data_IF_826884907811
#
_entry.id   IF_826884907811
#
_cell.length_a   1.000
_cell.length_b   1.000
_cell.length_c   1.000
_cell.angle_alpha   90.00
_cell.angle_beta   90.00
_cell.angle_gamma   90.00
#
_symmetry.space_group_name_H-M   'P 1'
#
loop_
_entity.id
_entity.type
_entity.pdbx_description
1 polymer ?
#
# COMPACT_ATOMS: atom_id res chain seq x y z
N UNK A 1 8.36 28.98 -33.56
CA UNK A 1 7.97 29.41 -31.94
C UNK A 1 8.54 28.53 -30.65
N UNK A 2 8.25 27.29 -31.10
CA UNK A 2 8.88 26.38 -29.72
C UNK A 2 10.46 27.08 -29.15
N UNK A 3 11.45 26.39 -30.55
CA UNK A 3 12.58 26.99 -30.42
C UNK A 3 12.98 28.24 -30.18
N UNK A 4 12.21 29.54 -30.75
CA UNK A 4 12.14 30.66 -30.18
C UNK A 4 11.52 30.70 -29.03
N UNK A 5 11.30 30.16 -28.19
CA UNK A 5 11.02 30.44 -27.04
C UNK A 5 9.83 31.32 -26.51
N UNK A 6 8.86 31.08 -27.82
CA UNK A 6 7.55 31.66 -27.65
C UNK A 6 6.51 30.78 -26.29
N UNK A 7 5.74 31.93 -25.66
CA UNK A 7 5.00 31.54 -24.51
C UNK A 7 4.02 30.33 -25.37
N UNK A 8 3.50 29.47 -24.18
CA UNK A 8 2.46 28.08 -24.51
C UNK A 8 1.47 28.78 -24.51
N UNK A 9 0.73 29.65 -24.35
CA UNK A 9 -0.49 30.29 -24.30
C UNK A 9 -0.49 31.01 -25.82
N UNK A 10 0.72 31.47 -26.18
CA UNK A 10 0.69 32.21 -28.17
C UNK A 10 0.83 30.92 -29.06
N UNK A 11 1.39 29.92 -28.17
CA UNK A 11 1.28 29.14 -29.46
C UNK A 11 0.14 27.88 -29.38
N UNK A 12 -0.71 28.19 -28.46
CA UNK A 12 -1.66 27.44 -28.73
C UNK A 12 -2.84 28.48 -29.67
N UNK A 13 -3.00 29.69 -28.78
CA UNK A 13 -3.64 30.78 -30.18
C UNK A 13 -3.17 30.61 -31.53
N UNK A 14 -1.98 30.40 -32.09
CA UNK A 14 -1.39 29.99 -32.99
C UNK A 14 -2.18 28.87 -33.60
N UNK A 15 -2.05 28.14 -32.91
CA UNK A 15 -2.74 26.97 -33.63
C UNK A 15 -4.27 26.78 -33.69
N UNK A 16 -4.95 27.25 -32.76
CA UNK A 16 -6.22 28.16 -32.97
C UNK A 16 -6.56 28.57 -34.72
N UNK A 17 -6.20 29.92 -34.62
CA UNK A 17 -5.90 30.54 -35.38
C UNK A 17 -5.97 29.81 -36.87
N UNK A 18 -4.66 29.29 -36.81
CA UNK A 18 -4.02 28.25 -38.17
C UNK A 18 -4.86 27.09 -38.17
N UNK A 19 -6.47 26.77 -38.07
CA UNK A 19 -7.17 25.89 -37.71
C UNK A 19 -8.37 25.83 -38.74
N UNK A 20 -8.48 25.34 -40.02
CA UNK A 20 -10.18 25.84 -40.78
C UNK A 20 -10.56 25.19 -40.42
N UNK A 21 -10.42 23.97 -39.29
CA UNK A 21 -11.92 23.07 -38.55
C UNK A 21 -11.88 23.94 -37.47
N UNK A 22 -11.59 24.33 -36.94
CA UNK A 22 -11.60 25.39 -35.26
C UNK A 22 -13.11 25.80 -35.41
N UNK A 23 -13.60 26.52 -36.47
CA UNK A 23 -14.42 27.47 -36.05
C UNK A 23 -16.02 26.63 -36.23
N UNK A 24 -15.82 25.54 -37.29
CA UNK A 24 -17.19 24.62 -37.55
C UNK A 24 -16.98 23.27 -36.32
N UNK A 25 -16.90 23.88 -34.99
CA UNK A 25 -17.04 22.54 -34.15
C UNK A 25 -17.67 23.34 -33.09
N UNK A 26 -18.50 22.02 -32.19
CA UNK A 26 -18.86 22.88 -31.28
C UNK A 26 -18.15 23.64 -29.68
N UNK A 27 -19.08 24.59 -29.39
CA UNK A 27 -18.37 24.40 -28.18
C UNK A 27 -17.71 23.50 -27.56
N UNK A 28 -17.97 22.44 -26.74
CA UNK A 28 -17.62 21.55 -26.21
C UNK A 28 -16.53 21.26 -26.76
N UNK A 29 -16.47 20.84 -28.28
CA UNK A 29 -15.57 20.06 -29.11
C UNK A 29 -13.94 21.17 -28.92
N UNK A 30 -14.51 22.93 -29.23
CA UNK A 30 -13.59 23.73 -29.09
C UNK A 30 -12.31 23.50 -27.79
N UNK A 31 -13.38 23.52 -26.95
CA UNK A 31 -12.83 23.50 -25.24
C UNK A 31 -11.98 22.49 -25.07
N UNK A 32 -12.60 21.31 -25.81
CA UNK A 32 -11.49 20.17 -25.56
C UNK A 32 -10.35 20.02 -26.28
N UNK A 33 -10.52 20.76 -27.14
CA UNK A 33 -9.44 21.12 -28.30
C UNK A 33 -7.93 22.31 -27.37
N UNK A 34 -8.33 22.93 -27.04
CA UNK A 34 -7.78 23.81 -26.17
C UNK A 34 -7.35 23.50 -24.96
N UNK A 35 -8.08 22.67 -24.16
CA UNK A 35 -7.81 22.09 -23.00
C UNK A 35 -6.41 20.56 -23.37
N UNK A 36 -6.50 20.15 -24.83
CA UNK A 36 -5.15 19.01 -25.27
C UNK A 36 -4.43 20.08 -25.62
N UNK A 37 -4.29 21.02 -26.19
CA UNK A 37 -3.82 22.01 -26.68
C UNK A 37 -2.67 22.55 -25.15
N UNK A 38 -3.50 23.09 -24.33
CA UNK A 38 -2.81 23.66 -23.35
C UNK A 38 -1.82 22.81 -22.42
N UNK A 39 -2.45 21.32 -22.15
CA UNK A 39 -1.57 20.38 -21.84
C UNK A 39 -0.07 19.62 -22.63
N UNK A 40 -0.21 20.17 -23.57
CA UNK A 40 1.30 20.05 -24.51
C UNK A 40 2.04 21.35 -24.15
N UNK A 41 1.05 22.82 -24.65
CA UNK A 41 1.91 23.38 -25.33
C UNK A 41 2.04 24.39 -23.61
N UNK A 42 1.41 24.87 -22.85
CA UNK A 42 1.10 25.46 -21.50
C UNK A 42 1.32 24.37 -20.61
N UNK A 43 2.26 23.31 -19.89
CA UNK A 43 2.02 22.51 -18.97
C UNK A 43 1.79 23.53 -17.18
N UNK A 44 1.21 23.90 -16.79
CA UNK A 44 1.33 24.15 -15.19
C UNK A 44 1.46 23.70 -13.88
N UNK A 45 2.39 23.72 -13.48
CA UNK A 45 2.65 22.99 -12.03
C UNK A 45 2.32 22.95 -10.79
N UNK A 46 1.38 22.85 -9.91
CA UNK A 46 1.32 23.37 -8.68
C UNK A 46 1.55 22.27 -7.72
N UNK A 47 2.60 23.10 -6.81
CA UNK A 47 3.33 22.58 -5.54
C UNK A 47 2.30 22.30 -4.58
N UNK A 48 1.83 21.37 -4.18
CA UNK A 48 1.26 20.56 -2.74
C UNK A 48 2.00 20.28 -2.01
N UNK A 49 1.56 20.35 -0.72
CA UNK A 49 1.58 19.96 0.77
C UNK A 49 1.85 18.51 0.86
N UNK A 50 3.01 17.20 0.82
CA UNK A 50 2.82 16.12 1.26
C UNK A 50 2.08 15.82 2.03
N UNK A 51 0.97 14.76 1.44
CA UNK A 51 0.16 14.22 2.96
C UNK A 51 0.18 12.66 2.27
N UNK A 52 -0.78 12.14 3.42
CA UNK A 52 -1.12 10.27 3.26
C UNK A 52 -1.65 10.06 1.68
N UNK A 53 -2.69 10.87 1.07
CA UNK A 53 -3.51 11.20 0.17
C UNK A 53 -2.61 11.22 -0.93
N UNK A 54 -1.89 12.40 -1.42
CA UNK A 54 -1.16 12.71 -2.34
C UNK A 54 0.16 11.48 -2.63
N UNK A 55 0.77 11.31 -1.33
CA UNK A 55 1.87 10.17 -1.57
C UNK A 55 1.25 9.03 -1.94
N UNK A 56 0.23 8.47 -1.65
CA UNK A 56 -0.79 6.92 -2.23
C UNK A 56 -1.02 7.18 -3.43
N UNK A 57 -1.59 8.41 -3.91
CA UNK A 57 -2.22 8.43 -4.78
C UNK A 57 -0.78 8.84 -6.35
N UNK A 58 0.32 9.08 -5.70
CA UNK A 58 1.39 9.08 -6.65
C UNK A 58 1.83 7.72 -6.84
N UNK A 59 2.46 6.99 -6.08
CA UNK A 59 3.02 5.69 -5.47
C UNK A 59 1.61 5.02 -6.46
N UNK A 60 0.19 4.98 -6.15
CA UNK A 60 -0.44 4.12 -7.24
C UNK A 60 -0.01 4.17 -8.44
N UNK A 61 -0.56 5.55 -8.97
CA UNK A 61 0.20 6.21 -10.44
C UNK A 61 1.11 5.48 -10.95
N UNK A 62 2.03 5.62 -10.60
CA UNK A 62 3.57 5.32 -10.58
C UNK A 62 4.27 4.00 -10.68
N UNK A 63 3.98 3.46 -9.15
CA UNK A 63 4.68 2.28 -9.12
C UNK A 63 4.13 1.51 -7.88
N UNK A 64 2.76 1.00 -8.53
CA UNK A 64 1.50 0.24 -7.64
C UNK A 64 2.38 -1.28 -6.90
N UNK A 65 2.96 -1.57 -7.25
CA UNK A 65 3.41 -2.79 -7.27
C UNK A 65 4.46 -2.54 -5.44
N UNK A 66 5.09 -1.45 -5.43
CA UNK A 66 5.74 -0.91 -4.08
C UNK A 66 5.17 -1.08 -3.25
N UNK A 67 3.80 -0.31 -3.22
CA UNK A 67 2.92 -0.29 -2.21
C UNK A 67 1.49 -1.10 -1.90
N UNK A 68 1.73 -2.16 -2.81
CA UNK A 68 1.52 -4.02 -2.54
C UNK A 68 -0.48 -3.49 -3.31
N UNK A 69 -0.40 -2.33 -3.78
CA UNK A 69 -1.26 -1.92 -4.73
C UNK A 69 -2.72 -1.08 -4.16
N UNK A 70 -2.02 -1.01 -3.02
CA UNK A 70 -2.83 -0.41 -2.03
C UNK A 70 -3.40 1.24 -2.41
N UNK A 71 -4.66 1.51 -2.78
CA UNK A 71 -5.52 2.22 -3.69
C UNK A 71 -5.62 3.46 -2.24
N UNK A 72 -6.44 5.00 -2.75
CA UNK A 72 -6.27 5.54 -1.19
C UNK A 72 -7.25 5.72 -0.55
N UNK A 73 -8.28 5.64 -1.04
CA UNK A 73 -9.78 4.85 -0.46
C UNK A 73 -9.74 3.58 0.46
N UNK A 74 -8.71 2.83 0.06
CA UNK A 74 -8.31 1.57 0.89
C UNK A 74 -7.32 2.53 2.07
N UNK A 75 -6.05 2.42 1.55
CA UNK A 75 -5.47 3.38 3.14
C UNK A 75 -6.24 3.69 3.42
N UNK A 76 -6.75 4.81 3.53
CA UNK A 76 -8.21 5.52 4.65
C UNK A 76 -9.18 4.65 5.16
N UNK A 77 -9.61 3.49 4.39
CA UNK A 77 -10.40 2.70 4.99
C UNK A 77 -9.82 1.61 6.45
N UNK A 78 -8.49 1.31 5.84
CA UNK A 78 -7.31 0.84 6.83
C UNK A 78 -7.52 1.24 8.13
N UNK A 79 -6.46 2.97 7.77
CA UNK A 79 -6.60 3.55 9.08
C UNK A 79 -8.02 4.01 9.86
N UNK A 80 -8.95 3.86 9.34
CA UNK A 80 -10.22 4.23 9.69
C UNK A 80 -10.97 2.50 10.90
N UNK A 81 -10.68 1.87 10.43
CA UNK A 81 -11.07 0.63 10.68
C UNK A 81 -9.87 -0.10 11.95
N UNK A 82 -8.63 0.55 11.59
CA UNK A 82 -8.03 0.37 13.08
C UNK A 82 -8.24 1.04 14.19
N UNK A 83 -9.22 2.56 13.67
CA UNK A 83 -8.99 3.40 14.53
C UNK A 83 -8.05 4.32 14.89
N UNK A 84 -7.10 4.31 14.40
CA UNK A 84 -6.21 4.87 14.36
C UNK A 84 -5.91 6.83 14.76
N UNK A 85 -5.96 7.03 16.01
CA UNK A 85 -6.22 8.43 16.40
C UNK A 85 -5.30 9.08 17.58
N UNK A 86 -5.34 10.16 17.84
CA UNK A 86 -4.41 10.84 19.02
C UNK A 86 -4.08 10.17 20.16
N UNK A 87 -3.16 9.72 20.81
CA UNK A 87 -2.70 9.11 22.01
C UNK A 87 -2.90 7.76 21.67
N UNK A 88 -2.83 7.28 20.51
CA UNK A 88 -2.59 5.39 20.14
C UNK A 88 -1.07 5.12 20.40
N UNK A 89 -0.74 4.25 20.71
CA UNK A 89 0.03 3.22 20.62
C UNK A 89 -0.21 2.11 19.37
N UNK A 90 0.28 2.48 18.02
CA UNK A 90 -0.38 1.43 17.28
C UNK A 90 0.87 0.61 16.99
N UNK A 91 0.98 -0.54 16.32
CA UNK A 91 1.43 -1.42 16.37
C UNK A 91 1.58 -1.43 14.50
N UNK A 92 2.10 -1.76 13.53
CA UNK A 92 2.55 -1.78 12.01
C UNK A 92 3.33 -2.65 11.68
N UNK A 93 2.76 -3.57 10.56
CA UNK A 93 3.72 -4.09 9.93
C UNK A 93 3.27 -3.77 8.56
N UNK A 94 4.52 -3.12 7.96
CA UNK A 94 4.48 -1.98 7.27
C UNK A 94 5.56 -2.31 5.80
N UNK A 95 5.34 -3.71 5.21
CA UNK A 95 6.03 -4.26 3.49
C UNK A 95 6.00 -3.04 2.52
N UNK A 96 5.38 -1.99 2.65
CA UNK A 96 4.66 -1.39 1.43
C UNK A 96 5.73 -0.21 1.27
N UNK A 97 7.14 0.17 1.59
CA UNK A 97 7.91 1.38 1.61
C UNK A 97 7.80 1.87 2.82
N UNK A 98 6.94 2.37 3.75
CA UNK A 98 6.69 3.02 4.85
C UNK A 98 5.40 3.74 4.41
N UNK A 99 4.96 3.88 3.25
CA UNK A 99 3.24 4.32 3.56
C UNK A 99 2.29 4.13 4.36
N UNK A 100 2.36 2.92 5.02
CA UNK A 100 0.92 2.95 6.36
C UNK A 100 1.77 3.12 7.48
N UNK A 101 3.02 3.07 7.90
CA UNK A 101 3.81 3.88 8.59
C UNK A 101 3.81 5.47 8.79
N UNK A 102 3.93 5.92 7.84
CA UNK A 102 3.84 7.40 7.57
C UNK A 102 2.38 7.72 7.59
N UNK A 103 1.55 7.06 7.28
CA UNK A 103 0.29 7.48 7.52
C UNK A 103 -0.26 7.43 8.63
N UNK A 104 0.13 6.40 9.48
CA UNK A 104 -0.31 6.63 10.41
C UNK A 104 0.39 7.81 11.76
N UNK A 105 1.80 7.73 11.66
CA UNK A 105 2.42 9.18 12.10
C UNK A 105 1.87 10.32 11.93
N UNK A 106 1.45 10.51 10.41
CA UNK A 106 0.32 12.01 10.06
C UNK A 106 -0.64 12.46 11.04
N UNK A 107 -1.62 10.90 11.02
CA UNK A 107 -2.83 10.76 11.75
C UNK A 107 -2.50 11.10 13.41
N UNK A 108 -1.45 10.86 14.24
CA UNK A 108 -1.03 10.44 15.16
C UNK A 108 -0.24 12.08 16.15
N UNK A 109 -0.43 12.20 14.67
CA UNK A 109 -0.02 14.11 14.71
C UNK A 109 1.18 14.56 15.55
N UNK A 110 1.99 13.35 16.05
CA UNK A 110 3.04 13.47 17.57
C UNK A 110 2.70 13.49 18.85
N UNK A 111 1.12 12.88 19.10
CA UNK A 111 0.57 12.56 20.36
C UNK A 111 0.15 11.32 20.39
N UNK A 112 1.19 10.54 20.14
CA UNK A 112 1.08 8.82 20.45
C UNK A 112 2.29 8.34 20.00
N UNK A 113 2.13 6.49 19.52
CA UNK A 113 3.80 5.94 19.20
C UNK A 113 2.94 5.82 17.95
N UNK A 114 4.02 5.05 16.97
CA UNK A 114 3.86 3.72 16.02
C UNK A 114 4.73 3.06 15.89
N UNK A 115 5.02 1.71 16.50
CA UNK A 115 5.63 0.61 16.26
C UNK A 115 5.58 -0.25 14.89
N UNK A 116 6.26 -0.03 14.38
CA UNK A 116 6.72 -0.65 13.10
C UNK A 116 7.09 -1.59 13.40
N UNK A 117 6.71 -3.06 13.15
CA UNK A 117 7.65 -4.52 13.22
C UNK A 117 7.93 -4.91 12.13
N UNK A 118 9.24 -6.09 11.88
CA UNK A 118 9.22 -6.72 10.83
C UNK A 118 9.67 -7.84 10.99
N UNK A 119 9.48 -8.57 10.08
CA UNK A 119 9.53 -10.22 10.05
C UNK A 119 11.01 -10.34 9.55
N UNK A 120 12.15 -11.17 9.97
CA UNK A 120 13.20 -11.80 10.26
C UNK A 120 14.42 -10.85 10.46
N UNK A 121 15.23 -10.81 10.21
CA UNK A 121 16.93 -10.18 11.04
C UNK A 121 16.84 -8.83 10.45
N UNK A 122 16.51 -7.92 9.17
CA UNK A 122 16.47 -6.77 9.04
C UNK A 122 15.43 -6.25 8.98
N UNK A 123 15.07 -4.89 9.12
CA UNK A 123 13.73 -3.77 8.79
C UNK A 123 13.59 -4.10 7.17
N UNK A 124 12.21 -3.27 7.37
CA UNK A 124 11.72 -2.85 6.16
C UNK A 124 12.53 -2.16 5.87
N UNK A 125 12.39 -1.64 4.01
CA UNK A 125 12.60 -0.18 3.84
C UNK A 125 11.53 0.60 4.08
N UNK A 126 12.05 1.73 4.83
CA UNK A 126 10.70 2.90 5.39
C UNK A 126 11.07 4.22 4.43
N UNK A 127 11.49 3.86 3.29
CA UNK A 127 12.04 5.06 2.62
C UNK A 127 10.79 6.26 2.31
N UNK A 128 9.63 5.86 1.95
CA UNK A 128 8.53 6.36 1.55
C UNK A 128 8.46 7.88 2.78
N UNK A 129 8.63 7.52 4.20
CA UNK A 129 8.41 8.33 5.05
C UNK A 129 9.38 9.47 4.88
N UNK A 130 10.13 9.32 4.52
CA UNK A 130 11.10 10.97 4.30
C UNK A 130 10.18 11.92 3.04
N UNK A 131 8.97 11.04 2.48
CA UNK A 131 8.15 11.82 1.53
C UNK A 131 7.39 13.11 2.36
N UNK A 132 7.05 12.63 3.76
CA UNK A 132 6.19 13.02 4.46
C UNK A 132 6.01 14.62 4.87
N UNK A 133 7.72 14.55 5.02
CA UNK A 133 8.22 15.71 5.94
C UNK A 133 7.68 16.16 7.10
N UNK A 134 7.86 15.10 8.11
CA UNK A 134 7.26 14.86 9.38
C UNK A 134 8.06 15.63 10.19
N UNK A 135 7.80 16.30 11.06
CA UNK A 135 8.61 17.59 12.08
C UNK A 135 9.37 15.93 13.08
N UNK A 136 10.06 16.33 13.26
CA UNK A 136 11.34 16.11 14.57
C UNK A 136 10.69 15.16 15.66
N UNK A 137 9.43 15.88 16.11
CA UNK A 137 8.48 15.07 17.24
C UNK A 137 7.68 14.04 16.68
N UNK A 138 7.45 14.04 15.90
CA UNK A 138 7.05 13.05 15.23
C UNK A 138 7.22 11.75 14.38
N UNK A 139 9.02 12.12 13.95
CA UNK A 139 9.39 10.90 13.71
C UNK A 139 10.36 10.67 14.95
N UNK A 140 10.19 10.79 15.79
CA UNK A 140 11.04 10.57 17.23
C UNK A 140 10.61 9.54 17.52
N UNK A 141 9.10 9.46 17.48
CA UNK A 141 7.84 8.66 17.82
C UNK A 141 7.29 7.33 17.01
N UNK A 142 8.25 7.17 16.07
CA UNK A 142 8.58 6.50 15.60
C UNK A 142 9.25 5.08 15.19
N UNK A 143 9.08 3.94 15.99
CA UNK A 143 9.66 2.60 16.46
C UNK A 143 10.05 1.52 15.74
N UNK A 144 11.06 0.83 15.12
CA UNK A 144 11.05 0.10 15.02
C UNK A 144 11.78 -1.39 15.76
N UNK A 145 11.29 -2.22 15.54
CA UNK A 145 11.71 -3.58 16.41
C UNK A 145 11.05 -4.71 15.83
N UNK A 146 12.19 -6.05 15.94
CA UNK A 146 12.02 -7.18 14.89
C UNK A 146 10.59 -7.88 16.06
N UNK A 147 9.74 -8.96 15.75
CA UNK A 147 8.52 -9.33 15.71
C UNK A 147 8.96 -10.17 16.77
N UNK A 148 10.37 -11.12 16.74
CA UNK A 148 10.82 -11.59 17.75
C UNK A 148 11.03 -11.00 19.59
N UNK A 149 11.43 -9.68 19.64
CA UNK A 149 11.73 -8.84 20.88
C UNK A 149 10.26 -8.78 20.71
N UNK A 150 9.17 -8.15 20.11
CA UNK A 150 8.14 -8.03 21.10
C UNK A 150 7.39 -9.02 21.70
N UNK A 151 7.59 -10.41 20.45
CA UNK A 151 6.95 -11.30 21.16
C UNK A 151 7.49 -12.10 22.92
N UNK A 152 8.75 -12.23 22.95
CA UNK A 152 9.29 -12.50 23.92
C UNK A 152 8.98 -11.21 25.08
N UNK A 153 8.14 -9.91 24.81
CA UNK A 153 7.15 -9.57 26.28
C UNK A 153 6.31 -10.00 27.06
N UNK A 154 5.65 -10.81 26.15
CA UNK A 154 4.73 -11.67 26.43
C UNK A 154 5.36 -12.61 28.06
N UNK A 155 6.05 -13.93 27.45
CA UNK A 155 6.49 -14.71 28.24
C UNK A 155 7.38 -14.51 29.15
N UNK A 156 7.19 -12.95 29.64
CA UNK A 156 7.47 -11.87 31.21
C UNK A 156 6.80 -11.93 31.72
N UNK A 157 5.60 -12.25 31.44
CA UNK A 157 4.45 -11.32 32.35
C UNK A 157 3.63 -12.79 33.34
N UNK A 158 3.44 -13.94 32.86
CA UNK A 158 2.75 -14.89 33.01
C UNK A 158 3.61 -16.34 33.75
N UNK A 159 4.96 -15.93 34.55
CA UNK A 159 5.55 -16.66 35.46
C UNK A 159 5.27 -16.27 36.92
N UNK A 160 4.08 -17.40 37.43
CA UNK A 160 5.12 -17.26 39.03
C UNK A 160 6.79 -18.18 38.92
N UNK A 161 7.48 -17.45 39.89
CA UNK A 161 9.15 -18.05 39.96
C UNK A 161 9.35 -18.90 41.21
N UNK A 162 9.08 -20.11 40.28
CA UNK A 162 9.49 -21.49 40.52
C UNK A 162 10.83 -22.36 39.39
N UNK A 163 12.11 -21.88 40.06
CA UNK A 163 12.88 -22.71 40.14
C UNK A 163 13.76 -23.33 38.88
N UNK A 164 14.61 -23.52 38.17
CA UNK A 164 16.00 -23.68 37.46
C UNK A 164 16.26 -25.42 37.16
N UNK A 165 16.21 -26.03 36.16
CA UNK A 165 16.37 -27.44 35.95
C UNK A 165 16.83 -27.78 34.67
N UNK A 166 17.86 -27.19 33.92
CA UNK A 166 18.92 -27.88 33.09
C UNK A 166 18.70 -29.06 32.57
N UNK A 167 18.23 -29.58 31.64
CA UNK A 167 19.05 -30.93 30.83
C UNK A 167 18.99 -30.37 28.81
N UNK A 168 20.41 -30.51 28.61
CA UNK A 168 20.76 -29.86 27.24
C UNK A 168 20.77 -31.63 26.76
N UNK A 169 20.37 -32.07 25.70
CA UNK A 169 20.83 -33.33 24.53
C UNK A 169 20.36 -32.82 23.12
N UNK A 170 21.40 -33.32 22.31
CA UNK A 170 22.06 -33.32 21.27
C UNK A 170 21.09 -33.78 20.00
N UNK A 171 21.19 -33.03 18.93
CA UNK A 171 20.57 -33.93 17.71
C UNK A 171 21.47 -35.24 17.19
N UNK A 172 20.44 -35.92 16.68
CA UNK A 172 21.02 -37.08 15.56
C UNK A 172 20.00 -37.34 14.63
N UNK A 173 19.99 -37.01 13.19
CA UNK A 173 19.50 -37.22 12.01
C UNK A 173 21.00 -38.39 11.44
N UNK A 174 21.25 -39.49 10.77
CA UNK A 174 20.65 -39.66 9.66
C UNK A 174 20.41 -40.98 9.43
N UNK A 175 19.20 -41.25 8.25
CA UNK A 175 19.89 -42.32 7.11
C UNK A 175 18.90 -42.41 6.44
N UNK A 176 18.97 -42.66 4.74
CA UNK A 176 18.25 -42.26 3.48
C UNK A 176 18.10 -43.35 2.70
N UNK A 177 17.56 -43.52 1.99
CA UNK A 177 16.82 -44.37 0.34
C UNK A 177 17.08 -45.92 -0.04
N UNK A 178 16.50 -46.63 -0.90
CA UNK A 178 16.28 -46.09 -2.13
C UNK A 178 14.35 -46.34 -2.67
N UNK A 179 13.58 -45.55 -3.68
CA UNK A 179 14.23 -45.31 -5.03
C UNK A 179 14.02 -46.38 -5.84
N UNK A 180 12.62 -46.01 -6.73
CA UNK A 180 12.03 -46.91 -7.72
C UNK A 180 11.12 -46.44 -8.40
N UNK A 181 11.60 -45.52 -10.03
CA UNK A 181 10.47 -44.59 -10.97
C UNK A 181 9.95 -45.62 -12.21
N UNK A 182 8.97 -45.32 -12.29
CA UNK A 182 8.53 -45.71 -13.67
C UNK A 182 7.25 -45.10 -14.10
N UNK A 183 7.55 -44.71 -15.56
CA UNK A 183 6.88 -43.68 -15.90
C UNK A 183 5.72 -44.39 -16.77
N UNK A 184 4.66 -44.10 -17.19
CA UNK A 184 3.31 -44.46 -18.59
C UNK A 184 2.05 -43.24 -18.01
N UNK A 185 2.44 -42.07 -19.12
CA UNK A 185 1.66 -42.48 -20.52
C UNK A 185 0.38 -42.36 -20.75
N UNK A 186 -0.38 -41.22 -21.56
CA UNK A 186 -1.35 -40.61 -22.26
C UNK A 186 -2.79 -41.85 -21.82
N UNK A 187 -4.06 -40.86 -21.82
CA UNK A 187 -5.24 -41.14 -21.92
C UNK A 187 -5.97 -39.52 -22.43
N UNK A 188 -6.61 -38.69 -23.09
CA UNK A 188 -7.69 -38.08 -23.41
C UNK A 188 -8.58 -38.67 -24.07
N UNK A 189 -10.16 -39.18 -24.35
CA UNK A 189 -10.75 -37.93 -24.63
C UNK A 189 -12.11 -37.89 -23.79
N UNK A 190 -13.23 -36.65 -24.14
CA UNK A 190 -14.08 -36.77 -25.12
C UNK A 190 -14.99 -35.68 -24.68
N UNK A 191 -14.93 -34.75 -26.77
CA UNK A 191 -16.03 -33.71 -26.75
C UNK A 191 -17.09 -33.81 -26.56
N UNK A 192 -17.95 -32.70 -26.59
CA UNK A 192 -19.33 -32.97 -27.48
C UNK A 192 -19.70 -31.44 -27.21
N UNK A 193 -19.92 -31.00 -28.85
CA UNK A 193 -20.52 -30.14 -29.10
C UNK A 193 -22.32 -29.67 -29.05
N UNK A 194 -22.51 -28.29 -28.99
CA UNK A 194 -23.52 -28.49 -29.28
C UNK A 194 -23.98 -27.37 -30.08
N UNK A 195 -24.04 -26.84 -31.20
CA UNK A 195 -24.44 -25.58 -32.42
C UNK A 195 -25.92 -24.82 -32.51
N UNK A 196 -25.98 -23.89 -32.68
CA UNK A 196 -27.13 -22.95 -33.30
C UNK A 196 -27.36 -22.14 -32.76
N UNK A 197 -27.61 -21.23 -33.45
CA UNK A 197 -28.15 -20.29 -34.81
C UNK A 197 -27.53 -19.14 -35.04
N UNK A 198 -27.99 -18.62 -36.08
CA UNK A 198 -27.84 -17.20 -37.21
C UNK A 198 -28.75 -16.25 -36.96
N UNK A 199 -28.30 -14.90 -36.97
CA UNK A 199 -29.17 -13.95 -37.53
C UNK A 199 -27.99 -12.63 -37.68
N UNK A 200 -28.31 -12.03 -38.64
CA UNK A 200 -27.67 -11.27 -39.60
C UNK A 200 -28.36 -9.50 -38.84
N UNK A 201 -27.81 -8.23 -38.91
CA UNK A 201 -28.12 -7.20 -39.52
C UNK A 201 -27.22 -6.10 -39.76
N UNK A 202 -27.04 -5.86 -40.95
CA UNK A 202 -27.17 -5.14 -41.50
C UNK A 202 -25.94 -3.79 -41.28
N UNK A 203 -24.95 -3.57 -41.95
CA UNK A 203 -23.39 -2.40 -41.92
C UNK A 203 -24.05 -1.25 -41.72
N UNK A 204 -23.36 -0.36 -40.62
CA UNK A 204 -23.34 1.16 -41.19
C UNK A 204 -21.00 1.12 -40.69
N UNK A 205 -20.72 1.53 -41.81
CA UNK A 205 -19.02 1.96 -41.57
C UNK A 205 -18.43 2.73 -40.53
N UNK A 206 -18.07 2.97 -39.47
CA UNK A 206 -17.64 3.75 -39.28
C UNK A 206 -16.27 3.93 -39.61
N UNK A 207 -15.97 5.39 -39.74
CA UNK A 207 -14.59 6.17 -40.89
C UNK A 207 -12.92 6.09 -39.15
N UNK A 208 -12.40 4.78 -39.50
CA UNK A 208 -11.15 4.45 -39.13
C UNK A 208 -10.55 5.86 -39.32
N UNK A 209 -10.21 6.29 -38.12
CA UNK A 209 -9.34 7.45 -38.18
C UNK A 209 -8.21 6.89 -37.05
N UNK A 210 -7.09 6.39 -37.48
CA UNK A 210 -5.99 5.71 -37.04
C UNK A 210 -5.47 6.47 -36.11
N UNK A 211 -5.42 6.25 -34.89
CA UNK A 211 -4.33 6.98 -33.80
C UNK A 211 -2.97 6.46 -33.99
N UNK A 212 -2.02 7.16 -33.94
CA UNK A 212 -0.72 7.08 -33.42
C UNK A 212 -0.47 6.63 -32.36
N UNK A 213 -0.49 5.63 -32.03
CA UNK A 213 0.20 5.71 -30.71
C UNK A 213 1.83 6.44 -29.92
N UNK A 214 1.57 6.83 -28.61
CA UNK A 214 3.05 7.51 -28.77
C UNK A 214 4.17 6.49 -28.62
N UNK A 215 5.09 5.99 -29.48
CA UNK A 215 6.29 5.15 -28.82
C UNK A 215 5.98 4.83 -27.19
N UNK A 216 6.28 3.22 -26.90
CA UNK A 216 6.50 2.90 -25.65
C UNK A 216 8.25 2.80 -25.93
N UNK A 217 8.88 3.63 -24.58
CA UNK A 217 10.22 3.66 -24.76
C UNK A 217 10.25 2.63 -23.63
N UNK A 218 10.72 1.27 -23.73
CA UNK A 218 10.92 0.26 -22.89
C UNK A 218 12.75 0.20 -22.78
N UNK A 219 13.27 1.30 -21.62
CA UNK A 219 14.10 0.93 -21.43
C UNK A 219 13.92 0.71 -19.54
N UNK A 220 13.51 -0.55 -19.09
CA UNK A 220 13.96 -0.71 -17.76
C UNK A 220 15.22 -0.37 -17.44
N UNK A 221 15.40 0.44 -17.06
CA UNK A 221 16.39 1.12 -15.66
C UNK A 221 15.99 0.72 -14.31
N UNK A 222 16.42 -0.09 -13.64
CA UNK A 222 16.39 -0.80 -12.23
C UNK A 222 17.15 0.23 -11.79
N UNK A 223 16.77 1.33 -11.66
CA UNK A 223 17.67 2.50 -10.59
C UNK A 223 17.14 2.81 -9.48
N UNK A 224 17.37 2.24 -8.32
CA UNK A 224 16.99 2.46 -7.00
C UNK A 224 17.35 4.32 -7.18
N UNK A 225 16.20 4.78 -6.69
CA UNK A 225 16.17 6.03 -6.58
C UNK A 225 17.38 6.72 -5.28
N UNK A 226 18.30 6.79 -5.37
CA UNK A 226 19.18 7.70 -4.42
C UNK A 226 19.02 8.67 -4.86
N UNK A 227 18.61 9.77 -4.64
CA UNK A 227 18.87 10.86 -4.70
C UNK A 227 20.51 11.01 -3.93
N UNK A 228 21.33 11.74 -5.10
CA UNK A 228 22.37 12.24 -5.03
C UNK A 228 22.62 13.78 -3.90
N UNK A 229 22.86 13.37 -2.70
CA UNK A 229 23.37 14.46 -2.28
C UNK A 229 24.20 15.76 -2.84
N UNK A 230 23.50 16.86 -2.91
CA UNK A 230 24.21 17.81 -3.29
C UNK A 230 25.87 18.16 -2.75
N UNK A 231 27.31 17.88 -2.45
CA UNK A 231 28.20 17.82 -2.14
C UNK A 231 28.66 19.24 -2.32
N UNK A 232 27.98 20.58 -1.67
CA UNK A 232 29.03 21.75 -1.57
C UNK A 232 30.03 21.56 -1.62
N UNK A 233 30.81 22.20 -2.30
CA UNK A 233 32.81 22.08 -2.11
C UNK A 233 32.91 22.85 -0.05
N UNK A 234 32.84 23.08 0.79
CA UNK A 234 33.66 23.25 1.61
C UNK A 234 33.06 23.34 3.21
N UNK A 235 34.34 23.32 3.89
CA UNK A 235 34.09 22.76 5.41
C UNK A 235 32.60 22.92 6.13
N UNK A 236 32.30 22.29 6.83
CA UNK A 236 31.86 22.70 8.22
C UNK A 236 30.21 23.03 8.02
N UNK A 237 29.37 22.12 7.40
CA UNK A 237 27.69 21.95 7.28
C UNK A 237 27.06 21.38 8.90
N UNK A 238 26.94 22.55 9.34
CA UNK A 238 25.78 22.52 10.38
C UNK A 238 24.39 22.52 9.61
N UNK A 239 24.03 21.43 8.80
CA UNK A 239 23.06 21.39 8.71
C UNK A 239 22.35 20.26 9.60
N UNK A 240 20.95 20.59 9.94
CA UNK A 240 20.65 19.64 10.89
C UNK A 240 19.76 18.28 9.83
N UNK A 241 20.97 16.95 10.35
CA UNK A 241 20.35 16.19 9.45
C UNK A 241 19.00 15.69 9.86
N UNK A 242 17.79 15.75 8.50
CA UNK A 242 16.89 15.03 8.35
C UNK A 242 16.56 14.21 9.61
N UNK A 243 15.53 14.45 10.50
CA UNK A 243 15.33 13.46 11.58
C UNK A 243 15.33 12.05 10.50
N UNK A 244 15.85 11.08 11.82
CA UNK A 244 15.86 9.24 10.88
C UNK A 244 14.98 8.90 11.43
N UNK A 245 13.60 8.44 11.33
CA UNK A 245 12.64 7.44 11.70
C UNK A 245 13.29 5.91 11.85
N UNK A 246 12.46 5.55 12.33
CA UNK A 246 12.91 4.03 12.81
C UNK A 246 14.34 3.50 13.55
N UNK A 247 14.53 4.57 15.13
CA UNK A 247 14.85 4.09 15.98
C UNK A 247 14.34 2.99 17.04
N UNK A 248 15.32 1.90 17.55
CA UNK A 248 14.58 0.98 18.39
C UNK A 248 13.89 1.66 19.75
N UNK A 249 13.10 1.11 19.87
CA UNK A 249 12.03 1.48 21.06
C UNK A 249 13.07 1.68 22.68
N UNK A 250 12.61 2.26 23.43
CA UNK A 250 13.22 2.30 24.56
C UNK A 250 12.75 1.60 25.43
N UNK A 251 13.59 1.11 26.13
CA UNK A 251 13.28 -0.17 27.20
C UNK A 251 12.33 -0.26 27.76
N UNK A 252 12.00 1.48 28.28
CA UNK A 252 10.57 1.56 29.26
C UNK A 252 9.42 1.16 28.61
N UNK A 253 9.48 1.67 27.41
CA UNK A 253 8.37 1.47 26.52
C UNK A 253 8.13 0.46 25.83
N UNK A 254 8.84 -0.26 25.69
CA UNK A 254 8.85 -1.67 25.40
C UNK A 254 8.14 -2.65 26.65
N UNK A 255 8.83 -2.37 28.01
CA UNK A 255 8.16 -2.84 29.03
C UNK A 255 6.37 -2.31 29.14
N UNK A 256 5.97 -1.01 28.82
CA UNK A 256 4.87 -0.31 28.84
C UNK A 256 4.20 -1.49 28.08
N UNK A 257 4.14 -1.80 26.70
CA UNK A 257 3.60 -2.74 25.52
C UNK A 257 3.60 -3.48 26.15
N UNK A 258 4.18 -4.32 26.39
CA UNK A 258 4.57 -5.74 27.18
C UNK A 258 3.33 -5.93 28.50
N UNK A 259 3.02 -4.45 29.30
CA UNK A 259 2.29 -4.74 30.27
C UNK A 259 0.79 -4.06 30.08
N UNK A 260 0.65 -3.39 29.24
CA UNK A 260 -0.48 -2.70 28.53
C UNK A 260 -1.21 -3.23 27.18
N UNK A 261 -0.34 -3.74 26.40
CA UNK A 261 -0.32 -4.16 25.25
C UNK A 261 -0.66 -2.87 24.07
N UNK A 262 -0.55 -2.99 22.65
CA UNK A 262 -0.79 -2.09 21.92
C UNK A 262 -2.18 -1.80 21.63
N UNK A 263 -2.47 -0.60 21.50
CA UNK A 263 -3.87 -0.24 21.22
C UNK A 263 -4.58 -0.29 19.61
N UNK A 264 -4.06 -0.79 19.07
CA UNK A 264 -3.97 -1.13 17.06
C UNK A 264 -3.57 -1.60 16.22
N UNK A 265 -3.91 -2.53 15.88
CA UNK A 265 -2.76 -3.27 14.95
C UNK A 265 -3.24 -2.78 13.18
N UNK A 266 -2.03 -2.92 12.88
CA UNK A 266 -1.99 -2.80 11.39
C UNK A 266 -1.44 -3.63 10.80
N UNK A 267 -1.85 -4.19 9.63
CA UNK A 267 -0.99 -5.05 8.98
C UNK A 267 -0.91 -4.69 7.12
N UNK A 268 -0.01 -4.95 6.92
CA UNK A 268 0.07 -4.13 5.59
C UNK A 268 1.36 -5.23 4.67
N UNK A 269 1.44 -6.92 4.25
CA UNK A 269 2.40 -7.76 4.25
C UNK A 269 2.09 -8.28 2.90
N UNK A 270 1.66 -7.98 1.96
CA UNK A 270 1.27 -8.70 0.35
C UNK A 270 2.39 -9.87 0.27
N UNK A 271 3.59 -9.89 0.56
CA UNK A 271 4.57 -11.40 0.43
C UNK A 271 4.73 -12.69 1.08
N UNK A 272 3.88 -12.14 2.25
CA UNK A 272 4.07 -12.79 3.61
C UNK A 272 2.59 -13.72 3.61
N UNK A 273 2.54 -14.23 4.53
CA UNK A 273 1.59 -15.59 5.11
C UNK A 273 1.05 -14.64 6.04
N UNK A 274 -0.46 -13.83 5.95
CA UNK A 274 -0.71 -13.21 7.07
C UNK A 274 -1.46 -13.67 8.12
N UNK A 275 -2.17 -15.02 7.79
CA UNK A 275 -2.21 -15.67 8.96
C UNK A 275 -1.16 -16.26 10.13
N UNK A 276 0.05 -16.35 9.94
CA UNK A 276 0.72 -16.60 11.08
C UNK A 276 1.36 -15.70 11.05
N UNK A 277 1.40 -14.59 10.42
CA UNK A 277 1.36 -13.00 11.28
C UNK A 277 0.75 -12.54 12.20
N UNK A 278 -0.75 -12.33 12.32
CA UNK A 278 -1.80 -12.48 12.55
C UNK A 278 -1.56 -12.58 14.21
N UNK A 279 -1.76 -14.07 13.83
CA UNK A 279 -1.55 -14.98 14.83
C UNK A 279 -0.48 -14.63 16.22
N UNK A 280 0.31 -14.26 16.06
CA UNK A 280 1.75 -14.00 16.54
C UNK A 280 1.36 -12.42 17.15
N UNK A 281 0.91 -11.29 16.16
CA UNK A 281 0.48 -10.02 16.52
C UNK A 281 -0.71 -10.13 17.47
N UNK A 282 -1.38 -10.88 17.22
CA UNK A 282 -2.45 -10.41 18.07
C UNK A 282 -2.88 -10.04 19.87
N UNK A 283 -1.93 -11.63 19.99
CA UNK A 283 -1.70 -11.36 21.45
C UNK A 283 -0.80 -10.41 22.16
N UNK A 284 -0.16 -9.49 21.03
CA UNK A 284 0.41 -8.54 21.93
C UNK A 284 -0.65 -6.96 21.47
N UNK A 285 -2.32 -7.13 21.21
CA UNK A 285 -2.80 -5.99 21.40
C UNK A 285 -3.31 -6.34 22.82
N UNK A 286 -3.75 -4.95 23.32
CA UNK A 286 -4.80 -4.87 24.41
C UNK A 286 -6.09 -5.10 23.88
N UNK A 287 -6.65 -5.65 25.31
CA UNK A 287 -8.26 -6.23 24.84
C UNK A 287 -9.01 -4.99 24.01
N UNK A 288 -10.20 -5.57 23.70
CA UNK A 288 -10.79 -4.45 22.95
C UNK A 288 -10.27 -3.22 21.88
N UNK A 289 -9.10 -3.88 21.45
CA UNK A 289 -8.50 -2.92 20.43
C UNK A 289 -8.74 -3.25 19.01
N UNK A 290 -8.80 -2.59 18.08
CA UNK A 290 -9.14 -2.88 16.98
C UNK A 290 -7.77 -3.03 16.22
N UNK A 291 -8.43 -4.50 15.39
CA UNK A 291 -7.19 -4.48 13.86
C UNK A 291 -7.48 -4.02 12.48
N UNK A 292 -6.87 -4.04 11.76
CA UNK A 292 -7.24 -4.14 10.43
C UNK A 292 -6.06 -4.47 9.38
N UNK A 293 -5.99 -5.32 8.45
CA UNK A 293 -5.23 -6.08 7.74
C UNK A 293 -6.08 -5.59 5.99
N UNK A 294 -4.68 -5.45 6.13
CA UNK A 294 -4.76 -4.92 3.97
C UNK A 294 -4.03 -6.00 3.13
N UNK A 295 -4.56 -6.62 2.26
CA UNK A 295 -4.09 -7.45 1.28
C UNK A 295 -4.26 -7.26 -0.30
N UNK A 296 -3.77 -7.60 -1.45
CA UNK A 296 -4.26 -7.81 -2.47
C UNK A 296 -5.34 -8.31 -2.50
N UNK A 297 -5.15 -9.73 -2.53
CA UNK A 297 -5.97 -11.01 -3.07
C UNK A 297 -7.05 -11.37 -1.30
N UNK A 298 -7.80 -11.55 -1.96
CA UNK A 298 -8.92 -11.59 -1.20
C UNK A 298 -8.99 -13.27 0.15
N UNK A 299 -8.17 -14.43 -1.13
CA UNK A 299 -8.23 -15.86 -0.11
C UNK A 299 -7.36 -15.60 0.85
N UNK A 300 -6.40 -14.55 0.94
CA UNK A 300 -5.57 -15.09 2.43
C UNK A 300 -6.46 -14.64 3.34
N UNK A 301 -6.97 -13.46 2.69
CA UNK A 301 -7.86 -12.94 4.38
C UNK A 301 -8.78 -13.62 4.32
N UNK A 302 -9.59 -14.18 3.73
CA UNK A 302 -10.57 -15.28 4.03
C UNK A 302 -9.89 -16.48 4.75
N UNK A 303 -8.98 -16.73 4.74
CA UNK A 303 -7.80 -18.32 5.38
C UNK A 303 -8.07 -17.36 6.64
N UNK A 304 -6.99 -16.42 7.19
CA UNK A 304 -7.09 -15.74 8.00
C UNK A 304 -8.78 -15.34 9.03
N UNK A 305 -9.86 -15.14 8.18
CA UNK A 305 -10.92 -15.16 9.12
C UNK A 305 -11.32 -16.06 9.11
N UNK A 306 -11.10 -17.61 8.65
CA UNK A 306 -11.44 -18.43 9.35
C UNK A 306 -10.59 -19.10 10.53
N UNK A 307 -9.44 -18.96 10.64
CA UNK A 307 -8.67 -19.23 11.76
C UNK A 307 -9.03 -18.12 13.00
N UNK A 308 -9.36 -16.69 12.76
CA UNK A 308 -9.62 -15.72 13.79
C UNK A 308 -10.93 -16.46 14.02
N UNK A 309 -11.75 -17.04 13.18
CA UNK A 309 -12.97 -17.53 13.95
C UNK A 309 -12.65 -19.12 14.63
N UNK A 310 -12.27 -19.68 14.58
CA UNK A 310 -11.72 -21.19 14.83
C UNK A 310 -11.20 -20.76 16.05
N UNK A 311 -10.30 -19.71 16.66
CA UNK A 311 -9.35 -19.83 17.59
C UNK A 311 -9.99 -18.68 18.48
N UNK A 312 -11.69 -18.36 18.04
CA UNK A 312 -12.07 -17.29 19.14
C UNK A 312 -11.21 -16.10 19.11
N UNK A 313 -10.53 -15.37 18.80
CA UNK A 313 -10.09 -14.43 19.40
C UNK A 313 -9.89 -13.41 18.80
N UNK A 314 -11.17 -12.75 17.75
CA UNK A 314 -11.33 -11.81 17.47
C UNK A 314 -12.94 -11.77 17.56
N UNK A 315 -13.65 -10.43 17.26
CA UNK A 315 -15.44 -10.62 16.96
C UNK A 315 -15.22 -9.64 15.80
N UNK A 316 -16.44 -9.58 15.60
CA UNK A 316 -16.95 -8.51 14.20
C UNK A 316 -15.81 -8.27 13.15
N UNK A 317 -15.68 -9.82 12.58
CA UNK A 317 -14.49 -9.74 11.76
C UNK A 317 -15.42 -9.53 10.27
N UNK A 318 -14.79 -8.83 9.63
CA UNK A 318 -15.25 -8.18 8.15
C UNK A 318 -14.53 -7.84 7.75
N UNK A 319 -14.44 -8.65 6.11
CA UNK A 319 -14.06 -8.50 4.83
C UNK A 319 -14.56 -7.20 4.24
N UNK A 320 -13.69 -6.20 3.76
CA UNK A 320 -14.74 -5.08 3.05
C UNK A 320 -13.79 -4.74 1.67
N UNK A 321 -14.23 -4.61 0.65
CA UNK A 321 -13.44 -3.64 -0.44
C UNK A 321 -14.41 -2.73 -0.99
N UNK A 322 -13.31 -1.44 -0.54
CA UNK A 322 -14.19 -0.11 -1.25
C UNK A 322 -14.14 -0.24 -2.89
N UNK A 323 -15.04 0.76 -3.01
CA UNK A 323 -14.72 0.65 -4.59
C UNK A 323 -15.04 2.43 -4.45
N UNK A 324 -13.71 3.19 -5.77
CA UNK A 324 -13.55 4.42 -5.99
C UNK A 324 -14.40 4.65 -7.35
N UNK A 325 -15.02 5.81 -7.41
CA UNK A 325 -15.77 6.36 -8.98
C UNK A 325 -15.30 7.43 -8.80
N UNK A 326 -14.74 8.03 -9.95
CA UNK A 326 -14.11 9.40 -10.54
C UNK A 326 -14.99 9.86 -11.47
N UNK A 327 -15.66 11.05 -11.15
CA UNK A 327 -16.68 11.85 -11.76
C UNK A 327 -15.76 12.90 -12.50
N UNK A 328 -16.35 13.09 -13.94
CA UNK A 328 -16.15 14.36 -14.39
C UNK A 328 -17.41 15.20 -14.10
N UNK A 329 -16.98 16.54 -13.24
CA UNK A 329 -18.65 17.16 -12.95
C UNK A 329 -18.00 18.72 -13.98
N UNK A 330 -18.44 18.75 -14.65
CA UNK A 330 -18.37 19.91 -15.92
C UNK A 330 -20.05 20.01 -16.36
N UNK A 331 -20.39 21.80 -16.33
CA UNK A 331 -22.04 22.16 -17.39
C UNK A 331 -22.17 21.25 -18.52
N UNK A 332 -23.28 20.33 -18.45
CA UNK A 332 -23.84 19.50 -19.48
C UNK A 332 -22.90 18.45 -20.13
N UNK A 333 -21.79 18.08 -19.27
CA UNK A 333 -21.07 16.96 -19.70
C UNK A 333 -20.33 16.08 -18.45
N UNK A 334 -21.34 16.25 -17.35
CA UNK A 334 -21.12 15.29 -15.81
C UNK A 334 -21.68 13.74 -16.53
N UNK A 335 -20.00 13.39 -15.75
CA UNK A 335 -20.28 11.65 -16.46
C UNK A 335 -19.18 11.00 -15.69
N UNK A 336 -19.13 9.58 -15.35
CA UNK A 336 -17.66 8.97 -14.46
C UNK A 336 -16.91 9.04 -15.85
N UNK A 337 -15.91 8.95 -15.15
CA UNK A 337 -14.58 8.21 -16.00
C UNK A 337 -14.36 7.07 -16.57
N UNK A 338 -14.51 6.70 -18.38
CA UNK A 338 -14.82 5.70 -18.86
C UNK A 338 -13.95 4.75 -18.34
N UNK A 339 -12.36 4.96 -18.64
CA UNK A 339 -11.29 3.86 -17.86
C UNK A 339 -10.81 4.22 -16.43
N UNK A 340 -11.09 3.27 -15.57
CA UNK A 340 -10.23 3.59 -14.00
C UNK A 340 -10.11 2.19 -13.78
N UNK A 341 -8.91 2.16 -12.79
CA UNK A 341 -8.27 1.43 -11.64
C UNK A 341 -9.96 0.68 -11.08
N UNK A 342 -10.49 -0.89 -11.44
CA UNK A 342 -11.54 -1.49 -10.74
C UNK A 342 -11.00 -1.44 -9.12
N UNK A 343 -9.54 -1.77 -9.12
CA UNK A 343 -9.18 -2.83 -7.72
C UNK A 343 -8.58 -1.74 -7.11
N UNK A 344 -8.27 -1.87 -5.61
CA UNK A 344 -7.76 -1.28 -5.08
C UNK A 344 -7.15 -2.09 -3.41
N UNK A 345 -7.39 -2.94 -3.31
CA UNK A 345 -7.09 -4.08 -2.17
C UNK A 345 -8.70 -4.42 -1.75
N UNK A 346 -8.69 -5.54 -0.41
CA UNK A 346 -9.62 -5.70 0.31
C UNK A 346 -8.67 -5.75 2.29
N UNK A 347 -9.87 -5.41 2.43
CA UNK A 347 -9.32 -5.15 3.87
C UNK A 347 -10.01 -5.72 4.83
N UNK A 348 -9.54 -6.65 5.82
CA UNK A 348 -10.28 -7.84 7.60
C UNK A 348 -10.04 -6.92 8.14
N UNK A 349 -11.12 -6.49 8.77
CA UNK A 349 -10.91 -5.77 10.34
C UNK A 349 -11.99 -6.49 11.35
N UNK A 350 -11.30 -6.50 12.31
CA UNK A 350 -12.04 -6.99 13.74
C UNK A 350 -11.43 -6.52 14.82
N UNK A 351 -12.07 -7.01 15.96
CA UNK A 351 -11.62 -6.59 17.29
C UNK A 351 -11.22 -7.76 18.22
N UNK A 352 -9.72 -7.25 18.92
CA UNK A 352 -9.55 -8.45 19.52
C UNK A 352 -10.12 -8.59 21.17
N UNK A 353 -10.75 -9.82 21.54
CA UNK A 353 -11.04 -10.33 22.24
C UNK A 353 -10.51 -11.35 23.47
N UNK A 354 -11.05 -11.04 24.71
CA UNK A 354 -10.15 -11.83 25.71
C UNK A 354 -11.04 -13.44 25.85
N UNK A 355 -10.31 -14.01 25.85
CA UNK A 355 -10.46 -15.91 25.07
C UNK A 355 -10.75 -15.99 26.74
N UNK A 356 -12.55 -16.15 27.60
CA UNK A 356 -12.38 -16.70 28.78
C UNK A 356 -11.81 -18.22 29.04
N UNK A 357 -10.99 -18.59 29.71
CA UNK A 357 -10.47 -19.81 30.11
C UNK A 357 -11.90 -20.68 30.28
N UNK A 358 -11.95 -22.26 29.71
CA UNK A 358 -12.91 -22.85 29.77
C UNK A 358 -12.96 -23.31 31.06
#
# INVERSE_FOLDING_TARGET
MKREGASGDAIVEALIANSSTFGNKTVFSQEKYKLKKQKKYAPKVLLRRPSSRSICETYFKKYPARIGFMRVDALSLLLSMANVGAYSDVLAVDMVGGLVVGSVAERLGGTGYVCSTYLGSAPSSIDIIRMYNLSSDMTSRIFQAPLGDLCSLQSAGDAPSVLSGSIQRDLVEPAAVPDESLQSSLAKPINTEVSDGNAQSMTVQPINMEVPEPATDDHLNQGDISMSDCKGSNGNSIAPKAPRAGKAPSPERMKYWGEHGFSSLIVAAPDHEVESVVADLLPLLSYSAPFAIYHQYLQPLATCMHSLQASKMAIGLQITEPWLREYQVLPSRTHPHMQMNAFGGYILSGIRIHRPDP
#
